data_IF_807114100762
#
_entry.id   IF_807114100762
#
_cell.length_a   1.000
_cell.length_b   1.000
_cell.length_c   1.000
_cell.angle_alpha   90.00
_cell.angle_beta   90.00
_cell.angle_gamma   90.00
#
_symmetry.space_group_name_H-M   'P 1'
#
loop_
_entity.id
_entity.type
_entity.pdbx_description
1 polymer ?
#
# COMPACT_ATOMS: atom_id res chain seq x y z
N UNK A 1 -22.46 7.06 22.49
CA UNK A 1 -22.35 6.53 22.58
C UNK A 1 -22.17 5.67 22.57
N UNK A 2 -21.98 5.77 21.69
CA UNK A 2 -22.21 4.84 21.36
C UNK A 2 -22.44 4.29 21.42
N UNK A 3 -21.97 3.36 21.77
CA UNK A 3 -22.19 2.76 21.30
C UNK A 3 -21.57 2.76 22.24
N UNK A 4 -21.45 2.22 22.58
CA UNK A 4 -21.13 2.21 23.38
C UNK A 4 -20.91 0.65 24.28
N UNK A 5 -20.55 0.67 24.89
CA UNK A 5 -20.91 -0.44 25.75
C UNK A 5 -20.27 -1.35 24.56
N UNK A 6 -20.13 -2.67 23.82
CA UNK A 6 -20.27 -3.36 23.18
C UNK A 6 -20.06 -2.43 22.24
N UNK A 7 -20.39 -1.37 22.05
CA UNK A 7 -20.66 -0.75 20.52
C UNK A 7 -19.35 0.38 20.59
N UNK A 8 -19.18 0.79 22.09
CA UNK A 8 -17.87 1.47 22.36
C UNK A 8 -16.48 0.84 21.26
N UNK A 9 -16.68 -0.59 22.14
CA UNK A 9 -15.53 -1.20 22.20
C UNK A 9 -15.11 -1.64 20.71
N UNK A 10 -16.44 -1.46 19.85
CA UNK A 10 -16.30 -1.88 18.51
C UNK A 10 -15.95 -0.63 17.50
N UNK A 11 -16.33 0.57 18.12
CA UNK A 11 -15.73 1.84 17.65
C UNK A 11 -14.28 2.41 17.83
N UNK A 12 -13.10 2.40 18.87
CA UNK A 12 -12.34 1.79 19.21
C UNK A 12 -11.39 0.73 18.55
N UNK A 13 -11.70 -0.40 18.21
CA UNK A 13 -11.28 -1.15 17.23
C UNK A 13 -11.14 -0.69 15.88
N UNK A 14 -12.60 -0.14 15.42
CA UNK A 14 -12.21 0.73 14.18
C UNK A 14 -11.61 1.33 13.62
N UNK A 15 -11.67 2.31 14.85
CA UNK A 15 -10.63 3.58 14.68
C UNK A 15 -9.24 3.35 14.25
N UNK A 16 -8.78 2.17 15.25
CA UNK A 16 -7.52 1.24 15.03
C UNK A 16 -6.91 1.27 13.50
N UNK A 17 -8.62 0.53 12.92
CA UNK A 17 -7.65 0.13 11.59
C UNK A 17 -8.67 1.29 10.67
N UNK A 18 -8.85 2.60 10.94
CA UNK A 18 -10.01 2.81 9.70
C UNK A 18 -9.24 2.99 8.49
N UNK A 19 -9.21 2.26 7.57
CA UNK A 19 -8.54 2.50 6.26
C UNK A 19 -9.17 4.06 5.49
N UNK A 20 -10.51 4.12 5.67
CA UNK A 20 -11.00 5.32 5.12
C UNK A 20 -10.00 6.51 5.38
N UNK A 21 -10.19 6.96 6.40
CA UNK A 21 -9.24 7.86 7.81
C UNK A 21 -8.06 7.96 7.55
N UNK A 22 -7.36 7.01 7.10
CA UNK A 22 -5.89 6.95 6.44
C UNK A 22 -5.78 7.02 5.29
N UNK A 23 -6.31 6.66 4.31
CA UNK A 23 -6.40 6.96 3.09
C UNK A 23 -6.41 8.65 2.79
N UNK A 24 -7.58 9.36 3.63
CA UNK A 24 -8.29 10.46 3.31
C UNK A 24 -6.66 11.39 3.87
N UNK A 25 -6.39 11.08 5.23
CA UNK A 25 -5.30 11.85 5.82
C UNK A 25 -4.15 11.76 5.01
N UNK A 26 -3.77 10.22 3.88
CA UNK A 26 -3.04 10.58 3.20
C UNK A 26 -3.10 11.26 2.13
N UNK A 27 -4.22 11.39 1.54
CA UNK A 27 -4.63 11.99 -0.01
C UNK A 27 -4.19 13.35 0.47
N UNK A 28 -5.01 14.10 1.50
CA UNK A 28 -4.62 15.23 1.55
C UNK A 28 -3.01 15.75 1.97
N UNK A 29 -2.48 15.11 2.41
CA UNK A 29 -0.92 14.96 2.29
C UNK A 29 -0.33 15.53 1.08
N UNK A 30 -0.41 14.33 0.18
CA UNK A 30 0.03 14.06 -0.83
C UNK A 30 -0.41 15.07 -2.18
N UNK A 31 -1.39 15.90 -1.77
CA UNK A 31 -2.06 17.15 -2.85
C UNK A 31 -1.35 18.31 -2.46
N UNK A 32 -0.61 18.13 -0.84
CA UNK A 32 0.00 19.33 -0.67
C UNK A 32 1.62 20.19 -1.80
N UNK A 33 1.56 18.47 -2.07
CA UNK A 33 3.51 18.67 -3.19
C UNK A 33 2.75 18.08 -4.40
N UNK A 34 2.40 17.63 -4.97
CA UNK A 34 1.77 16.88 -6.31
C UNK A 34 0.72 17.41 -7.20
N UNK A 35 0.96 17.27 -8.27
CA UNK A 35 -0.54 17.98 -9.06
C UNK A 35 -1.78 16.75 -8.78
N UNK A 36 -3.25 17.49 -9.64
CA UNK A 36 -4.09 16.74 -9.24
C UNK A 36 -4.10 15.42 -9.87
N UNK A 37 -3.59 14.92 -11.21
CA UNK A 37 -3.54 14.36 -11.87
C UNK A 37 -2.46 13.31 -11.24
N UNK A 38 -1.53 13.58 -10.64
CA UNK A 38 -0.47 12.85 -10.14
C UNK A 38 -1.54 12.04 -8.56
N UNK A 39 -2.20 13.16 -7.87
CA UNK A 39 -2.58 12.56 -6.58
C UNK A 39 -3.90 11.83 -7.38
N UNK A 40 -4.52 11.74 -8.45
CA UNK A 40 -5.69 10.37 -8.59
C UNK A 40 -5.03 9.47 -9.63
N UNK A 41 -3.68 9.12 -9.62
CA UNK A 41 -2.70 8.19 -10.22
C UNK A 41 -2.52 7.47 -9.21
N UNK A 42 -1.96 7.96 -8.22
CA UNK A 42 -1.93 7.70 -7.07
C UNK A 42 -2.70 6.83 -5.74
N UNK A 43 -4.26 7.25 -6.27
CA UNK A 43 -5.57 6.81 -5.82
C UNK A 43 -5.53 5.66 -6.06
N UNK A 44 -5.55 5.70 -7.79
CA UNK A 44 -6.20 4.77 -8.59
C UNK A 44 -4.64 3.25 -8.04
N UNK A 45 -3.38 3.40 -7.88
CA UNK A 45 -2.83 2.89 -7.34
C UNK A 45 -3.49 2.22 -6.41
N UNK A 46 -3.83 2.94 -5.06
CA UNK A 46 -4.30 2.74 -4.27
C UNK A 46 -5.56 1.54 -4.02
N UNK A 47 -6.30 2.00 -4.94
CA UNK A 47 -7.25 1.25 -5.05
C UNK A 47 -7.18 0.20 -5.44
N UNK A 48 -6.66 -0.08 -6.45
CA UNK A 48 -5.77 -1.61 -7.03
C UNK A 48 -5.50 -2.69 -6.16
N UNK A 49 -4.28 -2.07 -5.16
CA UNK A 49 -4.10 -2.59 -4.29
C UNK A 49 -4.80 -2.81 -3.13
N UNK A 50 -5.83 -1.83 -2.98
CA UNK A 50 -6.88 -2.55 -2.06
C UNK A 50 -7.78 -3.23 -1.98
N UNK A 51 -8.33 -3.25 -3.84
CA UNK A 51 -9.02 -4.23 -4.23
C UNK A 51 -8.13 -5.65 -4.15
N UNK A 52 -6.83 -6.05 -4.57
CA UNK A 52 -6.41 -6.92 -4.58
C UNK A 52 -5.57 -7.72 -3.61
N UNK A 53 -5.65 -6.98 -2.41
CA UNK A 53 -5.36 -7.59 -1.10
C UNK A 53 -6.58 -7.51 -0.08
N UNK A 54 -7.86 -7.61 -0.68
CA UNK A 54 -9.03 -7.95 -0.26
C UNK A 54 -9.42 -9.21 0.48
N UNK A 55 -9.48 -9.22 1.84
CA UNK A 55 -9.36 -10.71 2.53
C UNK A 55 -8.46 -10.91 3.22
N UNK A 56 -7.27 -9.83 2.98
CA UNK A 56 -6.41 -10.23 3.63
C UNK A 56 -5.69 -9.46 4.90
N UNK A 57 -5.08 -10.27 6.08
CA UNK A 57 -5.04 -9.91 7.21
C UNK A 57 -3.73 -10.13 7.60
N UNK A 58 -3.06 -8.74 8.28
CA UNK A 58 -1.76 -9.64 8.93
C UNK A 58 -2.05 -9.93 10.51
N UNK A 59 -0.93 -10.50 11.05
CA UNK A 59 -0.86 -11.39 12.35
C UNK A 59 -1.83 -10.53 12.98
N UNK A 60 -1.31 -9.40 13.37
CA UNK A 60 -2.27 -8.35 13.97
C UNK A 60 -4.29 -8.25 14.11
N UNK A 61 -4.53 -8.84 13.25
CA UNK A 61 -5.28 -8.66 12.39
C UNK A 61 -6.16 -7.42 11.74
N UNK A 62 -5.08 -6.54 11.35
CA UNK A 62 -5.43 -5.56 10.55
C UNK A 62 -5.61 -5.57 9.27
N UNK A 63 -6.43 -5.00 8.32
CA UNK A 63 -6.30 -5.07 7.19
C UNK A 63 -4.72 -4.87 6.00
N UNK A 64 -4.57 -6.13 5.32
CA UNK A 64 -3.09 -6.10 4.94
C UNK A 64 -2.65 -4.31 4.27
N UNK A 65 -3.92 -3.91 3.57
CA UNK A 65 -3.54 -2.58 2.59
C UNK A 65 -3.19 -1.16 3.73
N UNK A 66 -3.47 -1.69 4.61
CA UNK A 66 -2.62 -0.78 5.96
C UNK A 66 -1.63 -0.56 5.85
N UNK A 67 -0.76 -1.93 5.62
CA UNK A 67 0.74 -1.80 5.63
C UNK A 67 1.68 -0.62 4.52
N UNK A 68 1.15 -1.49 3.01
CA UNK A 68 1.53 -0.59 2.77
C UNK A 68 1.29 1.00 1.83
N UNK A 69 0.06 1.29 2.54
CA UNK A 69 -0.24 2.68 2.64
C UNK A 69 0.47 3.53 3.76
N UNK A 70 0.68 2.55 5.15
CA UNK A 70 1.60 3.67 6.07
C UNK A 70 3.21 3.50 5.31
N UNK A 71 3.65 2.80 4.67
CA UNK A 71 4.88 3.24 3.78
C UNK A 71 4.79 3.95 2.90
N UNK A 72 3.74 4.10 2.03
CA UNK A 72 3.46 5.30 1.24
C UNK A 72 3.41 6.32 1.90
N UNK A 73 2.77 6.59 3.14
CA UNK A 73 2.74 7.72 4.00
C UNK A 73 4.07 8.45 4.32
N UNK A 74 4.93 7.62 4.90
CA UNK A 74 6.45 7.84 5.22
C UNK A 74 7.04 8.54 3.95
N UNK A 75 6.57 7.87 3.03
CA UNK A 75 7.38 8.14 1.50
C UNK A 75 7.09 9.60 1.04
N UNK A 76 5.79 9.82 1.37
CA UNK A 76 5.05 11.12 0.92
C UNK A 76 5.61 12.38 2.10
N UNK A 77 5.92 11.56 3.26
CA UNK A 77 6.12 12.90 4.24
C UNK A 77 8.04 13.71 3.78
N UNK A 78 8.85 12.73 2.85
CA UNK A 78 9.73 13.07 2.37
C UNK A 78 9.91 13.66 0.96
N UNK A 79 8.73 13.67 0.43
CA UNK A 79 8.18 14.53 -0.82
C UNK A 79 8.49 13.36 -2.20
N UNK A 80 8.63 12.33 -1.10
CA UNK A 80 8.89 11.19 -2.98
C UNK A 80 7.75 11.13 -3.99
N UNK A 81 8.27 11.39 -5.38
CA UNK A 81 7.51 11.53 -6.35
C UNK A 81 6.25 10.34 -6.52
N UNK A 82 5.63 10.53 -7.26
CA UNK A 82 3.90 10.08 -7.68
C UNK A 82 4.10 8.82 -7.87
N UNK A 83 5.25 8.47 -9.09
CA UNK A 83 5.16 7.01 -9.53
C UNK A 83 5.91 6.04 -8.08
N UNK A 84 6.72 6.63 -7.14
CA UNK A 84 7.66 5.87 -6.49
C UNK A 84 6.38 5.62 -5.29
N UNK A 85 5.52 6.25 -5.27
CA UNK A 85 4.45 5.95 -4.30
C UNK A 85 3.23 5.00 -4.94
N UNK A 86 3.26 4.93 -6.15
CA UNK A 86 2.10 3.96 -6.53
C UNK A 86 3.38 2.91 -6.27
N UNK A 87 4.25 2.56 -7.08
CA UNK A 87 4.77 1.17 -6.54
C UNK A 87 5.22 0.40 -4.94
N UNK A 88 5.21 1.62 -4.28
CA UNK A 88 5.40 1.60 -2.79
C UNK A 88 4.04 0.85 -2.08
N UNK A 89 2.60 1.42 -2.28
CA UNK A 89 1.42 0.65 -2.71
C UNK A 89 1.17 -0.59 -3.18
N UNK A 90 1.51 -0.44 -4.33
CA UNK A 90 1.38 -2.06 -5.06
C UNK A 90 2.61 -3.24 -5.22
N UNK A 91 3.88 -2.68 -4.28
CA UNK A 91 4.73 -3.39 -4.59
C UNK A 91 4.65 -5.21 -4.37
N UNK A 92 3.40 -5.42 -3.25
CA UNK A 92 3.05 -6.69 -3.11
C UNK A 92 2.29 -7.84 -4.13
N UNK A 93 1.76 -6.77 -4.57
CA UNK A 93 0.77 -7.06 -5.57
C UNK A 93 0.90 -8.64 -6.47
N UNK A 94 1.72 -8.58 -6.75
CA UNK A 94 2.60 -9.07 -7.80
C UNK A 94 2.84 -10.57 -7.01
N UNK A 95 3.50 -10.19 -6.22
CA UNK A 95 3.76 -11.58 -5.78
C UNK A 95 2.52 -12.38 -4.53
N UNK A 96 1.72 -11.26 -4.20
CA UNK A 96 0.88 -11.91 -3.28
C UNK A 96 -1.04 -12.32 -3.93
N UNK A 97 -0.81 -11.70 -5.16
CA UNK A 97 -1.89 -12.09 -5.92
C UNK A 97 -1.97 -12.20 -7.14
N UNK A 98 -3.12 -12.48 -7.92
CA UNK A 98 -3.08 -12.72 -9.17
C UNK A 98 -3.09 -11.94 -10.48
N UNK A 99 -2.86 -10.62 -10.16
CA UNK A 99 -1.99 -9.50 -10.39
C UNK A 99 -0.59 -9.75 -11.39
N UNK A 100 -0.10 -9.68 -12.73
CA UNK A 100 0.92 -9.51 -13.17
C UNK A 100 1.74 -8.62 -13.95
N UNK A 101 3.30 -8.67 -13.43
CA UNK A 101 3.68 -7.50 -13.89
C UNK A 101 3.31 -6.89 -15.19
N UNK A 102 3.17 -7.61 -16.15
CA UNK A 102 2.18 -7.38 -17.59
C UNK A 102 1.05 -6.34 -17.11
N UNK A 103 0.28 -6.96 -15.84
CA UNK A 103 -1.04 -6.22 -15.62
C UNK A 103 -0.80 -4.99 -15.39
N UNK A 104 0.60 -4.40 -14.49
CA UNK A 104 0.55 -3.60 -13.95
C UNK A 104 0.60 -2.86 -14.68
N UNK A 105 2.00 -2.92 -15.88
CA UNK A 105 2.26 -1.96 -16.93
C UNK A 105 1.31 -1.54 -17.86
N UNK A 106 0.26 -2.52 -18.27
CA UNK A 106 -1.09 -2.21 -19.04
C UNK A 106 -1.52 -0.96 -18.04
N UNK A 107 -1.82 -1.39 -16.71
CA UNK A 107 -3.14 -0.88 -16.25
C UNK A 107 -2.06 0.99 -15.93
N UNK A 108 -1.28 1.03 -15.59
CA UNK A 108 0.32 1.94 -15.10
C UNK A 108 0.91 2.90 -15.36
N UNK A 109 1.99 2.06 -16.87
CA UNK A 109 2.59 2.47 -17.69
C UNK A 109 4.29 1.55 -17.08
N UNK A 110 5.00 1.61 -17.96
CA UNK A 110 6.14 0.59 -17.80
C UNK A 110 7.16 1.12 -16.36
N UNK A 111 7.84 2.29 -15.94
CA UNK A 111 7.92 2.83 -14.88
C UNK A 111 6.98 2.60 -13.58
N UNK A 112 6.16 2.42 -13.24
CA UNK A 112 5.86 2.12 -11.95
C UNK A 112 5.86 0.64 -12.28
N UNK A 113 5.51 -0.24 -13.04
CA UNK A 113 5.54 -2.27 -13.40
C UNK A 113 7.13 -2.25 -12.95
N UNK A 114 7.96 -1.27 -13.66
CA UNK A 114 9.86 -1.91 -13.58
C UNK A 114 9.72 -1.51 -11.72
N UNK A 115 9.59 -0.66 -11.46
CA UNK A 115 9.82 -0.25 -10.13
C UNK A 115 9.60 -1.20 -9.35
N UNK A 116 8.08 -1.79 -9.04
CA UNK A 116 7.18 -2.88 -8.93
C UNK A 116 7.93 -3.98 -8.49
N UNK A 117 8.04 -4.42 -9.83
CA UNK A 117 9.27 -5.73 -10.10
C UNK A 117 10.71 -5.73 -9.48
N UNK A 118 11.51 -4.42 -9.67
CA UNK A 118 12.54 -4.27 -8.78
C UNK A 118 12.60 -4.46 -7.41
N UNK A 119 11.82 -4.06 -6.76
CA UNK A 119 11.46 -3.97 -5.12
C UNK A 119 11.22 -5.91 -5.06
N UNK A 120 10.22 -6.38 -5.87
CA UNK A 120 9.86 -7.71 -5.55
C UNK A 120 11.00 -8.27 -5.44
N UNK A 121 11.89 -7.94 -6.65
CA UNK A 121 13.13 -9.09 -6.81
C UNK A 121 14.09 -9.04 -5.82
N UNK A 122 14.28 -7.69 -5.67
CA UNK A 122 15.25 -6.89 -3.74
C UNK A 122 15.14 -8.08 -2.71
N UNK A 123 13.91 -7.81 -2.97
CA UNK A 123 13.10 -8.43 -1.49
C UNK A 123 13.38 -10.30 -1.99
N UNK A 124 13.24 -10.84 -2.66
CA UNK A 124 13.80 -12.00 -2.87
C UNK A 124 15.45 -12.48 -2.65
N UNK A 125 16.01 -11.45 -3.30
CA UNK A 125 17.23 -11.70 -3.25
C UNK A 125 17.47 -11.40 -1.42
N UNK A 126 17.47 -10.39 -1.25
CA UNK A 126 17.73 -10.28 0.27
C UNK A 126 17.61 -11.62 0.93
N UNK A 127 15.95 -12.52 1.13
CA UNK A 127 15.67 -13.41 1.36
C UNK A 127 16.45 -14.62 1.40
N UNK A 128 16.87 -14.39 -0.07
CA UNK A 128 17.77 -16.18 0.15
C UNK A 128 19.34 -15.62 0.48
N UNK A 129 19.20 -14.12 0.94
CA UNK A 129 20.98 -13.79 1.15
C UNK A 129 20.77 -14.52 2.65
N UNK A 130 19.99 -14.50 3.14
CA UNK A 130 19.64 -14.44 4.72
C UNK A 130 19.58 -16.10 4.69
N UNK A 131 18.94 -16.86 4.15
CA UNK A 131 18.81 -17.94 4.59
C UNK A 131 20.07 -18.79 4.17
N UNK A 132 21.16 -18.02 3.23
CA UNK A 132 22.08 -18.46 3.20
C UNK A 132 22.99 -18.64 4.08
N UNK A 133 22.09 -17.66 4.67
CA UNK A 133 23.83 -17.11 6.03
C UNK A 133 22.92 -18.35 7.36
N UNK A 134 22.11 -18.65 7.73
CA UNK A 134 21.28 -19.50 8.44
C UNK A 134 21.98 -20.75 8.18
N UNK A 135 22.58 -20.87 6.86
CA UNK A 135 23.06 -22.46 7.24
C UNK A 135 24.52 -22.41 6.95
#
# INVERSE_FOLDING_TARGET
>A
MTTVNEEGKALVEQSTFDKSKALADFMEYIHTYLTDDECDQVLKAFELADKAHEGQFRASGEPYIMHPLAVADILAHLQIDHITLMAALMHDVVEDTSYSKEDLEEMFGSEVAFLVDGVTKLNQFQYETKEDRQM
#
